data_IF_905906928208
#
_entry.id   IF_905906928208
#
_cell.length_a   1.000
_cell.length_b   1.000
_cell.length_c   1.000
_cell.angle_alpha   90.00
_cell.angle_beta   90.00
_cell.angle_gamma   90.00
#
_symmetry.space_group_name_H-M   'P 1'
#
loop_
_entity.id
_entity.type
_entity.pdbx_description
1 polymer ?
#
# COMPACT_ATOMS: atom_id res chain seq x y z
N UNK A 1 11.19 6.07 -28.67
CA UNK A 1 10.30 4.92 -28.35
C UNK A 1 9.76 4.91 -27.59
N UNK A 2 8.46 4.42 -27.26
CA UNK A 2 8.06 4.90 -26.14
C UNK A 2 7.86 3.17 -25.40
N UNK A 3 8.06 3.01 -23.98
CA UNK A 3 8.23 1.48 -23.60
C UNK A 3 6.89 1.35 -23.16
N UNK A 4 5.89 0.24 -22.96
CA UNK A 4 5.14 -0.07 -22.32
C UNK A 4 5.25 0.17 -20.46
N UNK A 5 4.16 0.54 -19.83
CA UNK A 5 4.70 0.80 -18.45
C UNK A 5 4.92 -0.91 -17.79
N UNK A 6 4.37 -1.75 -18.17
CA UNK A 6 4.39 -2.88 -17.70
C UNK A 6 6.09 -3.77 -17.98
N UNK A 7 6.38 -3.38 -18.94
CA UNK A 7 8.28 -3.68 -19.49
C UNK A 7 8.63 -3.00 -18.61
N UNK A 8 8.88 -1.78 -18.57
CA UNK A 8 9.57 -0.97 -18.15
C UNK A 8 9.72 -0.91 -16.26
N UNK A 9 8.47 -1.33 -15.62
CA UNK A 9 8.81 -1.39 -14.41
C UNK A 9 9.65 -2.92 -14.24
N UNK A 10 9.13 -3.67 -14.78
CA UNK A 10 10.18 -4.98 -14.85
C UNK A 10 11.07 -5.01 -15.27
N UNK A 11 11.67 -4.21 -16.18
CA UNK A 11 13.38 -3.95 -15.90
C UNK A 11 13.85 -3.16 -15.01
N UNK A 12 13.19 -2.06 -14.64
CA UNK A 12 13.69 -1.15 -13.72
C UNK A 12 13.60 -2.45 -12.23
N UNK A 13 12.98 -2.75 -11.82
CA UNK A 13 12.50 -3.03 -10.91
C UNK A 13 13.79 -4.48 -10.73
N UNK A 14 14.61 -5.13 -11.58
CA UNK A 14 15.41 -6.15 -11.94
C UNK A 14 16.72 -5.41 -12.06
N UNK A 15 16.78 -4.15 -12.50
CA UNK A 15 18.50 -3.03 -12.05
C UNK A 15 18.36 -2.67 -11.23
N UNK A 16 17.41 -2.81 -10.36
CA UNK A 16 17.54 -1.93 -9.15
C UNK A 16 17.96 -3.30 -8.06
N UNK A 17 16.97 -4.08 -8.08
CA UNK A 17 17.61 -5.15 -6.82
C UNK A 17 16.28 -5.39 -6.14
N UNK A 18 14.92 -5.18 -6.57
CA UNK A 18 14.00 -4.68 -6.15
C UNK A 18 13.53 -6.32 -5.99
N UNK A 19 13.19 -6.86 -4.47
CA UNK A 19 13.01 -8.29 -3.98
C UNK A 19 11.39 -7.97 -3.32
N UNK A 20 10.95 -7.47 -3.10
CA UNK A 20 9.48 -7.23 -2.20
C UNK A 20 8.63 -5.88 -3.19
N UNK A 21 7.97 -6.12 -3.45
CA UNK A 21 6.60 -5.03 -4.14
C UNK A 21 5.66 -4.80 -3.26
N UNK A 22 5.72 -3.94 -2.46
CA UNK A 22 4.57 -3.59 -1.92
C UNK A 22 3.41 -2.82 -2.69
N UNK A 23 2.06 -2.98 -2.74
CA UNK A 23 1.23 -1.94 -3.43
C UNK A 23 -0.35 -2.09 -3.47
N UNK A 24 -0.97 -1.14 -4.27
CA UNK A 24 -2.42 -1.38 -3.76
C UNK A 24 -2.96 -2.66 -4.70
N UNK A 25 -4.17 -3.14 -3.94
CA UNK A 25 -4.42 -3.88 -4.79
C UNK A 25 -5.27 -4.18 -6.27
N UNK A 26 -5.50 -2.50 -6.59
CA UNK A 26 -5.93 -2.35 -7.56
C UNK A 26 -4.94 -2.81 -9.25
N UNK A 27 -3.74 -3.38 -8.41
CA UNK A 27 -2.72 -3.17 -9.77
C UNK A 27 -2.45 -5.11 -9.69
N UNK A 28 -3.14 -6.01 -9.11
CA UNK A 28 -3.16 -7.38 -8.61
C UNK A 28 -3.01 -8.24 -10.45
N UNK A 29 -4.44 -7.70 -10.74
CA UNK A 29 -4.62 -7.66 -12.42
C UNK A 29 -3.26 -7.50 -13.47
N UNK A 30 -2.21 -6.95 -13.01
CA UNK A 30 -1.31 -6.75 -13.39
C UNK A 30 0.19 -7.15 -13.52
N UNK A 31 -0.03 -7.89 -12.13
CA UNK A 31 0.89 -8.96 -11.42
C UNK A 31 1.81 -10.41 -12.43
N UNK A 32 0.55 -10.87 -12.95
CA UNK A 32 1.05 -12.35 -13.65
C UNK A 32 0.96 -11.98 -14.98
N UNK A 33 1.47 -10.46 -15.57
CA UNK A 33 1.77 -9.97 -17.00
C UNK A 33 3.09 -10.14 -16.41
N UNK A 34 3.41 -8.93 -15.45
CA UNK A 34 5.09 -8.53 -15.16
C UNK A 34 5.46 -9.70 -14.38
N UNK A 35 4.99 -11.24 -13.80
CA UNK A 35 5.94 -12.39 -13.72
C UNK A 35 6.42 -13.21 -15.28
N UNK A 36 5.08 -12.93 -15.89
CA UNK A 36 5.25 -13.56 -17.34
C UNK A 36 6.45 -12.65 -17.93
N UNK A 37 6.52 -11.34 -18.07
CA UNK A 37 7.32 -11.03 -18.54
C UNK A 37 9.23 -11.15 -17.75
N UNK A 38 8.72 -10.96 -16.34
CA UNK A 38 9.84 -11.12 -15.65
C UNK A 38 10.60 -12.70 -16.07
N UNK A 39 9.56 -13.44 -16.53
CA UNK A 39 10.52 -15.27 -16.72
C UNK A 39 10.81 -15.25 -17.69
N UNK A 40 9.90 -14.40 -18.67
CA UNK A 40 10.13 -14.51 -20.49
C UNK A 40 11.71 -13.61 -20.61
N UNK A 41 12.07 -12.96 -19.76
CA UNK A 41 13.59 -12.57 -20.00
C UNK A 41 14.58 -12.47 -19.12
N UNK A 42 14.33 -13.94 -18.28
CA UNK A 42 15.23 -14.42 -17.28
C UNK A 42 15.41 -13.34 -16.31
N UNK A 43 14.66 -12.42 -15.76
CA UNK A 43 14.53 -11.65 -14.66
C UNK A 43 14.28 -12.16 -13.35
N UNK A 44 14.84 -12.05 -12.15
CA UNK A 44 13.97 -12.32 -11.13
C UNK A 44 12.93 -11.68 -10.87
N UNK A 45 12.37 -12.86 -10.21
CA UNK A 45 10.98 -12.66 -9.46
C UNK A 45 10.88 -12.26 -8.18
N UNK A 46 10.29 -10.95 -7.84
CA UNK A 46 9.95 -10.62 -6.35
C UNK A 46 9.05 -11.23 -5.83
N UNK A 47 8.89 -10.99 -4.48
CA UNK A 47 7.81 -11.07 -3.75
C UNK A 47 6.86 -10.25 -3.66
N UNK A 48 5.44 -10.64 -4.28
CA UNK A 48 4.36 -9.25 -4.28
C UNK A 48 3.50 -9.56 -3.04
N UNK A 49 3.07 -7.84 -2.16
CA UNK A 49 1.90 -8.16 -1.37
C UNK A 49 1.08 -6.49 -2.33
N UNK A 50 -0.03 -6.80 -1.88
CA UNK A 50 -1.23 -6.19 -2.54
C UNK A 50 -2.03 -6.26 -1.26
N UNK A 51 -1.93 -4.42 -0.70
CA UNK A 51 -2.50 -3.89 0.24
C UNK A 51 -4.10 -3.35 -0.35
N UNK A 52 -5.58 -2.99 0.40
CA UNK A 52 -6.63 -3.02 -0.15
C UNK A 52 -6.51 -1.87 -0.33
N UNK A 53 -7.32 -1.58 -1.98
CA UNK A 53 -7.44 -0.04 -2.19
C UNK A 53 -8.56 0.38 -1.43
N UNK A 54 -8.12 2.18 -0.76
CA UNK A 54 -9.23 2.80 0.10
C UNK A 54 -10.43 3.25 -1.23
N UNK A 55 -11.42 3.21 -0.86
CA UNK A 55 -12.93 3.72 -1.12
C UNK A 55 -13.74 4.22 -0.57
N UNK A 56 -14.65 5.40 -1.19
CA UNK A 56 -15.60 6.10 -0.60
C UNK A 56 -16.75 5.19 -0.71
N UNK A 57 -17.94 5.57 0.23
CA UNK A 57 -18.94 5.34 0.14
C UNK A 57 -19.79 4.69 -0.53
N UNK A 58 -19.24 5.09 -2.14
CA UNK A 58 -20.38 4.65 -3.55
C UNK A 58 -19.19 3.77 -3.75
N UNK A 59 -18.39 3.04 -2.99
CA UNK A 59 -17.16 2.12 -3.62
C UNK A 59 -15.80 2.86 -5.22
N UNK A 60 -16.18 3.83 -4.72
CA UNK A 60 -14.97 4.51 -5.94
C UNK A 60 -13.54 4.85 -4.86
N UNK A 61 -12.66 4.20 -5.55
CA UNK A 61 -11.48 4.55 -5.40
C UNK A 61 -11.06 5.84 -5.01
N UNK A 62 -10.21 6.21 -3.86
CA UNK A 62 -10.36 7.50 -3.46
C UNK A 62 -8.71 7.74 -4.00
N UNK A 63 -9.08 9.26 -5.16
CA UNK A 63 -7.90 9.66 -6.04
C UNK A 63 -8.20 10.68 -6.14
N UNK A 64 -7.36 11.33 -6.77
CA UNK A 64 -7.48 12.39 -7.75
C UNK A 64 -8.93 12.52 -8.61
N UNK A 65 -9.45 11.74 -8.87
CA UNK A 65 -10.39 11.81 -9.85
C UNK A 65 -11.64 11.84 -9.45
N UNK A 66 -11.52 11.02 -8.29
CA UNK A 66 -12.73 11.34 -6.85
C UNK A 66 -12.88 12.73 -6.27
N UNK A 67 -11.77 13.57 -6.51
CA UNK A 67 -11.64 14.42 -5.37
C UNK A 67 -11.47 14.23 -3.53
N UNK A 68 -10.79 12.96 -3.97
CA UNK A 68 -10.09 12.74 -2.26
C UNK A 68 -9.30 13.84 -2.13
N UNK A 69 -9.77 14.15 -0.90
CA UNK A 69 -8.60 14.92 -0.28
C UNK A 69 -7.32 14.60 0.25
N UNK A 70 -6.38 15.90 0.06
CA UNK A 70 -4.95 15.62 0.47
C UNK A 70 -4.81 14.89 1.89
N UNK A 71 -3.44 14.10 2.00
CA UNK A 71 -3.50 13.98 3.16
C UNK A 71 -2.85 15.43 4.34
N UNK A 72 -3.81 15.42 4.92
CA UNK A 72 -3.37 16.55 6.27
C UNK A 72 -2.04 16.85 6.76
N UNK A 73 -0.92 17.57 6.56
CA UNK A 73 -0.03 17.61 6.99
C UNK A 73 0.42 18.07 8.10
N UNK A 74 -0.99 19.02 8.21
CA UNK A 74 -0.94 19.61 10.36
C UNK A 74 -1.18 18.18 10.72
N UNK A 75 -1.73 16.89 10.54
CA UNK A 75 -2.12 16.25 11.73
C UNK A 75 -1.51 14.68 10.44
N UNK A 76 -0.34 14.58 10.71
CA UNK A 76 0.42 13.47 10.19
C UNK A 76 0.25 12.26 11.33
N UNK A 77 0.19 12.72 12.57
CA UNK A 77 -0.16 11.69 14.13
C UNK A 77 -1.41 10.45 13.21
N UNK A 78 -2.79 11.25 13.43
CA UNK A 78 -4.13 11.20 13.04
C UNK A 78 -4.12 9.98 11.96
N UNK A 79 -3.44 10.76 10.48
CA UNK A 79 -3.29 10.19 9.18
C UNK A 79 -2.11 8.86 9.40
N UNK A 80 -1.53 8.38 10.40
CA UNK A 80 -0.67 7.02 10.30
C UNK A 80 -1.23 6.31 11.38
N UNK A 81 -2.52 6.84 12.79
CA UNK A 81 -2.80 5.80 13.27
C UNK A 81 -3.96 5.15 12.15
N UNK A 82 -4.85 6.07 11.75
CA UNK A 82 -5.85 5.57 10.89
C UNK A 82 -5.48 4.52 9.66
N UNK A 83 -4.26 4.89 9.39
CA UNK A 83 -3.75 4.07 8.09
C UNK A 83 -3.42 2.70 8.93
N UNK A 84 -2.81 2.79 10.07
CA UNK A 84 -2.37 1.73 10.72
C UNK A 84 -3.63 0.77 11.11
N UNK A 85 -4.56 1.55 11.39
CA UNK A 85 -5.64 0.50 12.07
C UNK A 85 -6.91 0.06 10.57
N UNK A 86 -6.56 1.12 9.31
CA UNK A 86 -6.89 0.30 8.27
C UNK A 86 -6.14 -1.02 7.74
N UNK A 87 -5.07 -0.85 7.95
CA UNK A 87 -4.07 -2.09 7.83
C UNK A 87 -4.63 -3.21 8.57
N UNK A 88 -5.27 -3.45 9.52
CA UNK A 88 -5.33 -4.27 10.40
C UNK A 88 -4.52 -4.28 12.05
N UNK A 89 -3.40 -3.08 12.30
CA UNK A 89 -2.56 -3.14 13.10
C UNK A 89 -3.23 -2.74 14.49
N UNK A 90 -3.83 -3.12 15.24
CA UNK A 90 -4.01 -2.74 16.62
C UNK A 90 -3.34 -1.78 17.28
N UNK A 91 -3.50 -0.32 17.46
CA UNK A 91 -2.70 0.26 18.17
C UNK A 91 -3.03 0.07 19.84
N UNK A 92 -2.13 0.20 21.19
CA UNK A 92 -2.61 0.28 21.80
C UNK A 92 -3.05 1.50 22.76
N UNK A 93 -3.64 1.39 23.97
CA UNK A 93 -4.76 2.94 23.94
C UNK A 93 -3.85 4.25 24.07
N UNK A 94 -2.72 3.90 25.05
CA UNK A 94 -1.87 5.14 25.12
C UNK A 94 -0.72 5.83 23.54
N UNK A 95 -1.17 4.98 22.91
CA UNK A 95 -0.33 5.17 21.86
C UNK A 95 -1.36 6.06 20.50
N UNK A 96 -2.67 6.48 20.92
CA UNK A 96 -3.35 7.27 20.09
C UNK A 96 -2.81 8.58 20.62
N UNK A 97 -2.51 8.97 21.82
CA UNK A 97 -1.92 10.34 22.42
C UNK A 97 -0.69 10.45 22.13
N UNK A 98 0.09 9.72 21.84
CA UNK A 98 1.42 9.46 21.61
C UNK A 98 2.31 10.66 20.61
N UNK A 99 3.76 10.45 20.60
CA UNK A 99 4.34 11.36 19.53
C UNK A 99 4.43 10.43 18.02
N UNK A 100 4.26 11.17 17.58
CA UNK A 100 4.57 10.20 15.65
C UNK A 100 5.57 9.74 15.74
N UNK A 101 6.71 9.77 16.59
CA UNK A 101 7.86 8.74 16.63
C UNK A 101 7.99 7.62 17.51
N UNK A 102 6.87 7.61 18.43
CA UNK A 102 6.65 7.06 19.01
C UNK A 102 5.80 5.30 18.42
N UNK A 103 4.73 6.27 17.69
CA UNK A 103 3.76 5.43 16.91
C UNK A 103 4.38 4.84 15.78
N UNK A 104 5.57 5.37 14.76
CA UNK A 104 6.38 5.05 13.67
C UNK A 104 7.25 3.77 14.66
N UNK A 105 7.33 3.83 15.99
CA UNK A 105 8.87 3.50 16.37
C UNK A 105 8.00 1.44 16.96
N UNK A 106 7.15 1.58 17.60
CA UNK A 106 5.81 0.92 17.64
C UNK A 106 5.25 0.02 16.37
N UNK A 107 5.11 0.68 15.42
CA UNK A 107 4.06 0.04 14.03
C UNK A 107 5.58 -0.95 13.39
N UNK A 108 6.89 -0.43 13.39
CA UNK A 108 8.01 -0.94 12.90
C UNK A 108 8.02 -2.45 13.79
N UNK A 109 7.97 -2.41 15.25
CA UNK A 109 8.21 -3.33 16.01
C UNK A 109 7.57 -4.58 16.07
N UNK A 110 5.93 -4.46 16.01
CA UNK A 110 4.80 -4.94 16.33
C UNK A 110 3.95 -5.10 14.75
N UNK A 111 4.34 -4.86 13.90
CA UNK A 111 4.35 -4.97 12.74
C UNK A 111 3.45 -6.38 12.74
N UNK A 112 2.34 -6.99 12.25
CA UNK A 112 1.72 -7.88 11.89
C UNK A 112 1.13 -8.55 11.06
N UNK A 113 2.28 -8.67 9.48
CA UNK A 113 1.67 -8.86 8.10
C UNK A 113 0.29 -9.92 8.07
N UNK A 114 -0.12 -10.71 9.31
CA UNK A 114 -1.21 -11.65 8.97
C UNK A 114 -2.65 -11.15 9.40
N UNK A 115 -2.45 -9.75 9.89
CA UNK A 115 -3.81 -8.86 10.63
C UNK A 115 -4.15 -7.92 9.06
N UNK A 116 -3.02 -8.00 8.04
CA UNK A 116 -3.87 -7.02 6.72
C UNK A 116 -4.92 -7.85 6.06
N UNK A 117 -5.65 -7.04 6.10
CA UNK A 117 -7.35 -6.89 5.50
C UNK A 117 -6.93 -7.86 3.86
N UNK A 118 -7.60 -9.08 3.72
CA UNK A 118 -7.99 -9.96 2.85
C UNK A 118 -8.58 -9.74 1.37
N UNK A 119 -8.90 -8.59 1.45
CA UNK A 119 -9.58 -7.48 0.29
C UNK A 119 -9.60 -7.25 -0.39
N UNK A 120 -9.90 -6.54 -1.98
CA UNK A 120 -9.04 -5.88 -2.87
C UNK A 120 -9.68 -4.57 -2.54
N UNK A 121 -10.73 -4.20 -1.83
CA UNK A 121 -10.84 -3.46 -1.42
C UNK A 121 -11.44 -2.98 -0.11
N UNK A 122 -11.00 -1.67 0.46
CA UNK A 122 -11.93 -1.63 1.60
C UNK A 122 -12.26 0.48 2.07
N UNK A 123 -13.24 -0.11 2.79
CA UNK A 123 -13.99 1.59 2.99
C UNK A 123 -13.18 2.28 3.58
N UNK A 124 -13.00 3.40 3.40
CA UNK A 124 -12.31 4.74 3.88
C UNK A 124 -12.67 4.49 5.84
N UNK A 125 -10.96 4.75 6.32
CA UNK A 125 -11.55 5.23 7.90
C UNK A 125 -12.25 6.31 8.34
N UNK A 126 -13.45 6.55 9.12
CA UNK A 126 -13.83 7.95 9.16
C UNK A 126 -12.95 8.82 9.40
N UNK A 127 -13.49 9.54 8.84
CA UNK A 127 -12.33 10.86 8.27
C UNK A 127 -11.62 11.35 7.38
N UNK A 128 -11.63 10.41 6.93
CA UNK A 128 -10.75 10.54 5.59
C UNK A 128 -11.46 10.99 4.70
#
# INVERSE_FOLDING_TARGET
>A
GFFAYQLAVVVDDAEQGITHIVRGADLIDSTPRQICLQRQLGLPQPAYLHLPAVVNALGEKLSKQTRAQPIDEHRPHASLTAALEFLGQTLPDGLVEAGLEEVWRWAIEHWQRQHLPRCRIAPAPAGW
#
